data_IF_542672973811
#
_entry.id   IF_542672973811
#
_cell.length_a   1.000
_cell.length_b   1.000
_cell.length_c   1.000
_cell.angle_alpha   90.00
_cell.angle_beta   90.00
_cell.angle_gamma   90.00
#
_symmetry.space_group_name_H-M   'P 1'
#
loop_
_entity.id
_entity.type
_entity.pdbx_description
1 polymer ?
#
# COMPACT_ATOMS: atom_id res chain seq x y z
N UNK A 1 -71.65 -20.97 -15.39
CA UNK A 1 -70.82 -19.69 -16.12
C UNK A 1 -69.68 -19.04 -14.70
N UNK A 2 -69.04 -19.81 -14.44
CA UNK A 2 -67.72 -19.36 -13.06
C UNK A 2 -67.24 -18.62 -13.49
N UNK A 3 -67.23 -17.06 -12.97
CA UNK A 3 -66.19 -16.33 -13.42
C UNK A 3 -64.75 -16.55 -12.12
N UNK A 4 -63.49 -16.89 -13.01
CA UNK A 4 -62.25 -17.39 -11.95
C UNK A 4 -61.59 -16.01 -12.12
N UNK A 5 -61.44 -15.25 -11.05
CA UNK A 5 -60.74 -14.09 -10.57
C UNK A 5 -59.08 -14.56 -10.40
N UNK A 6 -58.50 -14.59 -11.34
CA UNK A 6 -57.12 -14.50 -11.15
C UNK A 6 -56.61 -13.49 -10.71
N UNK A 7 -56.13 -13.45 -9.13
CA UNK A 7 -55.61 -12.27 -8.06
C UNK A 7 -54.12 -12.40 -8.82
N UNK A 8 -53.34 -11.58 -9.66
CA UNK A 8 -52.08 -11.35 -9.76
C UNK A 8 -50.92 -10.57 -8.60
N UNK A 9 -50.95 -11.94 -7.90
CA UNK A 9 -50.04 -11.12 -6.45
C UNK A 9 -48.45 -10.51 -7.30
N UNK A 10 -48.57 -9.39 -7.43
CA UNK A 10 -47.16 -8.70 -7.43
C UNK A 10 -46.56 -8.36 -6.41
N UNK A 11 -45.50 -9.58 -6.06
CA UNK A 11 -44.58 -8.97 -5.33
C UNK A 11 -43.58 -8.20 -5.65
N UNK A 12 -43.26 -6.96 -4.78
CA UNK A 12 -42.53 -6.32 -4.77
C UNK A 12 -41.32 -7.11 -4.63
N UNK A 13 -40.13 -6.61 -5.59
CA UNK A 13 -38.69 -7.29 -5.46
C UNK A 13 -37.96 -6.03 -4.88
N UNK A 14 -37.90 -6.37 -3.73
CA UNK A 14 -36.80 -6.07 -2.61
C UNK A 14 -35.31 -6.01 -2.88
N UNK A 15 -35.25 -4.53 -3.95
CA UNK A 15 -33.52 -4.83 -4.31
C UNK A 15 -32.57 -4.39 -3.09
N UNK A 16 -32.07 -5.28 -2.59
CA UNK A 16 -31.29 -5.02 -1.38
C UNK A 16 -30.14 -4.01 -1.90
N UNK A 17 -29.76 -2.98 -1.98
CA UNK A 17 -28.92 -2.94 -2.75
C UNK A 17 -27.68 -2.56 -1.79
N UNK A 18 -27.15 -3.92 -1.79
CA UNK A 18 -25.60 -4.03 -0.90
C UNK A 18 -24.85 -2.67 -1.07
N UNK A 19 -25.02 -0.97 -0.89
CA UNK A 19 -23.75 -0.27 -0.55
C UNK A 19 -22.58 -0.95 0.07
N UNK A 20 -21.90 -0.99 -0.56
CA UNK A 20 -20.70 -1.84 0.13
C UNK A 20 -19.91 -0.10 0.37
N UNK A 21 -20.05 -0.22 1.61
CA UNK A 21 -19.44 0.97 2.50
C UNK A 21 -17.88 0.54 2.09
N UNK A 22 -17.84 1.47 1.24
CA UNK A 22 -16.49 2.40 0.46
C UNK A 22 -15.47 2.51 2.01
N UNK A 23 -14.58 1.83 2.31
CA UNK A 23 -14.01 1.99 3.46
C UNK A 23 -13.14 3.85 3.31
N UNK A 24 -13.90 4.49 4.06
CA UNK A 24 -13.71 6.70 3.40
C UNK A 24 -12.25 6.46 4.41
N UNK A 25 -11.41 5.92 4.86
CA UNK A 25 -10.51 5.87 5.88
C UNK A 25 -9.10 5.50 5.34
N UNK A 26 -9.36 5.28 3.19
CA UNK A 26 -7.70 5.30 2.85
C UNK A 26 -8.16 6.30 1.90
N UNK A 27 -7.42 6.81 1.94
CA UNK A 27 -6.54 8.10 1.30
C UNK A 27 -5.29 8.01 -0.03
N UNK A 28 -5.66 8.30 -1.10
CA UNK A 28 -4.15 8.01 -1.99
C UNK A 28 -3.64 8.96 -1.89
N UNK A 29 -2.14 8.72 -1.47
CA UNK A 29 -0.78 9.67 -0.84
C UNK A 29 -0.67 10.77 -1.92
N UNK A 30 -1.24 10.64 -2.98
CA UNK A 30 -1.09 12.13 -4.10
C UNK A 30 -1.90 13.10 -4.20
N UNK A 31 -3.00 13.20 -2.94
CA UNK A 31 -3.92 13.57 -2.94
C UNK A 31 -4.25 14.02 -1.32
N UNK A 32 -3.52 13.21 -0.62
CA UNK A 32 -3.71 13.57 1.09
C UNK A 32 -3.01 15.05 1.39
N UNK A 33 -4.08 15.73 2.06
CA UNK A 33 -3.46 17.28 2.51
C UNK A 33 -2.37 17.20 3.61
N UNK A 34 -2.30 16.04 4.18
CA UNK A 34 -0.86 15.74 5.28
C UNK A 34 -0.67 14.54 4.71
N UNK A 35 0.83 14.13 4.41
CA UNK A 35 1.31 13.30 4.11
C UNK A 35 1.54 12.32 5.34
N UNK A 36 1.85 11.20 5.62
CA UNK A 36 2.79 10.72 6.52
C UNK A 36 4.07 11.43 6.62
N UNK A 37 4.98 11.35 7.79
CA UNK A 37 6.04 11.70 7.78
C UNK A 37 7.21 10.78 8.28
N UNK A 38 7.68 10.32 7.62
CA UNK A 38 9.34 9.47 8.13
C UNK A 38 9.79 10.42 9.08
N UNK A 39 10.43 9.28 9.75
CA UNK A 39 11.24 10.27 11.50
C UNK A 39 12.44 11.03 10.71
N UNK A 40 12.50 12.36 11.24
CA UNK A 40 13.24 12.87 10.69
C UNK A 40 12.57 13.91 9.22
N UNK A 41 11.92 14.07 9.03
CA UNK A 41 11.18 14.67 7.86
C UNK A 41 10.05 15.35 8.30
N UNK A 42 10.32 15.85 9.05
CA UNK A 42 9.16 16.89 9.40
C UNK A 42 9.08 18.41 9.18
N UNK A 43 10.30 18.90 8.65
CA UNK A 43 10.56 20.47 8.60
C UNK A 43 10.13 20.75 7.31
N UNK A 44 9.41 20.79 6.43
CA UNK A 44 8.76 21.66 5.37
C UNK A 44 7.29 20.86 4.46
N UNK A 45 6.97 21.42 3.50
CA UNK A 45 5.85 21.37 2.73
C UNK A 45 6.00 19.99 2.33
N UNK A 46 4.49 19.40 1.86
CA UNK A 46 4.22 18.00 1.61
C UNK A 46 5.11 17.46 0.65
N UNK A 47 5.52 18.11 -0.77
CA UNK A 47 6.37 17.68 -1.78
C UNK A 47 7.59 17.43 -0.82
N UNK A 48 8.48 18.24 -0.57
CA UNK A 48 9.55 17.90 0.51
C UNK A 48 9.65 17.03 1.52
N UNK A 49 8.41 16.92 2.68
CA UNK A 49 8.17 15.63 2.90
C UNK A 49 7.89 14.27 1.96
N UNK A 50 7.54 13.88 1.07
CA UNK A 50 7.56 13.10 0.22
C UNK A 50 8.78 12.59 -0.32
N UNK A 51 9.37 13.63 -0.76
CA UNK A 51 10.58 13.29 -1.66
C UNK A 51 11.67 13.05 -0.17
N UNK A 52 11.83 13.29 1.06
CA UNK A 52 12.07 12.94 2.18
C UNK A 52 12.05 11.32 2.52
N UNK A 53 11.15 11.30 2.69
CA UNK A 53 10.50 10.09 3.34
C UNK A 53 10.79 8.94 1.73
N UNK A 54 10.82 9.38 0.67
CA UNK A 54 11.31 8.15 -0.29
C UNK A 54 12.76 8.47 -0.24
N UNK A 55 13.49 9.32 -0.16
CA UNK A 55 14.95 8.86 -0.03
C UNK A 55 15.25 8.26 1.35
N UNK A 56 14.48 8.17 2.48
CA UNK A 56 14.63 7.63 3.58
C UNK A 56 14.66 6.23 3.62
N UNK A 57 13.18 5.99 3.10
CA UNK A 57 12.99 4.42 2.54
C UNK A 57 13.88 3.82 1.62
N UNK A 58 14.15 4.68 0.70
CA UNK A 58 14.88 3.70 -0.28
C UNK A 58 16.38 3.35 0.55
N UNK A 59 16.96 4.15 1.05
CA UNK A 59 18.26 4.20 1.91
C UNK A 59 17.85 2.62 2.81
N UNK A 60 17.27 2.75 3.85
CA UNK A 60 16.71 1.81 4.86
C UNK A 60 16.88 0.48 3.48
N UNK A 61 16.28 0.52 2.87
CA UNK A 61 16.28 -0.97 1.37
C UNK A 61 17.12 -1.23 1.30
N UNK A 62 18.19 -0.14 0.64
CA UNK A 62 19.57 -0.29 0.16
C UNK A 62 20.42 -1.02 1.29
N UNK A 63 20.04 -0.58 2.48
CA UNK A 63 21.01 -0.97 3.70
C UNK A 63 20.58 -2.34 4.07
N UNK A 64 19.15 -2.93 4.13
CA UNK A 64 18.50 -3.84 4.97
C UNK A 64 18.30 -5.12 3.89
N UNK A 65 18.16 -4.78 2.49
CA UNK A 65 17.96 -5.59 1.85
C UNK A 65 19.41 -6.52 0.96
N UNK A 66 19.15 -8.04 1.41
CA UNK A 66 19.87 -8.84 0.98
C UNK A 66 19.79 -9.35 -0.65
N UNK A 67 21.02 -8.34 -0.95
CA UNK A 67 21.45 -8.36 -2.74
C UNK A 67 21.66 -9.49 -3.07
N UNK A 68 22.68 -10.28 -2.43
CA UNK A 68 22.86 -11.42 -2.66
C UNK A 68 22.21 -12.32 -2.65
N UNK A 69 21.08 -12.50 -2.40
CA UNK A 69 20.15 -13.61 -2.57
C UNK A 69 19.96 -13.73 -3.75
N UNK A 70 19.37 -12.33 -5.01
CA UNK A 70 19.24 -12.71 -5.95
C UNK A 70 20.60 -13.71 -7.03
N UNK A 71 21.54 -13.43 -6.97
CA UNK A 71 22.58 -14.16 -7.58
C UNK A 71 22.56 -15.82 -6.91
N UNK A 72 22.55 -16.15 -5.67
CA UNK A 72 21.72 -17.03 -4.93
C UNK A 72 21.16 -18.15 -5.46
N UNK A 73 20.22 -17.18 -6.45
CA UNK A 73 18.88 -17.43 -7.10
C UNK A 73 19.02 -17.83 -8.34
N UNK A 74 20.43 -17.92 -8.91
CA UNK A 74 20.78 -18.31 -10.31
C UNK A 74 20.32 -16.84 -10.96
N UNK A 75 20.13 -15.58 -10.55
CA UNK A 75 19.17 -14.11 -11.46
C UNK A 75 20.69 -13.54 -11.68
N UNK A 76 20.33 -12.62 -12.74
CA UNK A 76 21.23 -11.74 -13.42
C UNK A 76 20.69 -10.66 -13.94
N UNK A 77 21.75 -9.79 -13.66
CA UNK A 77 21.32 -7.94 -14.29
C UNK A 77 20.73 -7.40 -13.63
N UNK A 78 19.75 -6.87 -13.94
CA UNK A 78 18.87 -5.56 -13.58
C UNK A 78 17.75 -6.22 -13.13
N UNK A 79 17.30 -6.22 -11.93
CA UNK A 79 16.24 -6.61 -11.05
C UNK A 79 15.70 -5.60 -10.71
N UNK A 80 14.17 -5.81 -10.64
CA UNK A 80 13.15 -5.06 -10.01
C UNK A 80 12.25 -5.72 -9.27
N UNK A 81 11.86 -5.34 -7.92
CA UNK A 81 10.80 -5.69 -6.85
C UNK A 81 10.09 -4.41 -7.01
N UNK A 82 8.58 -4.83 -7.45
CA UNK A 82 7.52 -3.54 -7.08
C UNK A 82 6.69 -4.15 -5.95
N UNK A 83 6.91 -3.37 -5.04
CA UNK A 83 6.13 -3.29 -3.41
C UNK A 83 5.51 -2.30 -3.49
N UNK A 84 3.89 -2.63 -2.40
CA UNK A 84 3.06 -2.06 -1.99
C UNK A 84 2.72 -2.48 -0.51
N UNK A 85 2.26 -0.85 0.03
CA UNK A 85 2.16 -0.97 0.90
C UNK A 85 0.87 -0.24 1.78
N UNK A 86 0.64 -0.03 3.06
CA UNK A 86 -0.06 1.33 3.47
C UNK A 86 -0.01 1.45 4.94
N UNK A 87 0.60 2.85 5.21
CA UNK A 87 0.66 3.66 6.40
C UNK A 87 -0.60 3.60 7.23
N UNK A 88 -0.66 3.14 7.99
CA UNK A 88 -2.17 2.87 9.06
C UNK A 88 -2.36 4.22 9.42
N UNK A 89 -3.32 4.33 10.33
CA UNK A 89 -3.53 5.83 11.43
C UNK A 89 -2.76 5.31 12.55
N UNK A 90 -2.34 4.73 12.73
CA UNK A 90 -0.90 4.51 13.74
C UNK A 90 0.78 4.78 13.45
N UNK A 91 0.55 5.21 12.29
CA UNK A 91 1.72 5.13 11.21
C UNK A 91 2.53 4.17 10.92
N UNK A 92 2.33 3.06 11.22
CA UNK A 92 2.71 1.47 10.84
C UNK A 92 2.57 1.34 9.73
N UNK A 93 3.75 0.42 9.02
CA UNK A 93 3.39 -0.29 7.90
C UNK A 93 2.82 -1.30 7.92
N UNK A 94 1.37 -1.58 7.43
CA UNK A 94 0.77 -2.58 7.22
C UNK A 94 0.46 -3.32 5.68
N UNK A 95 -0.26 -4.41 5.31
CA UNK A 95 -0.61 -5.19 4.15
C UNK A 95 0.21 -4.94 2.76
N UNK A 96 1.37 -4.95 3.54
CA UNK A 96 2.68 -5.41 2.56
C UNK A 96 2.83 -6.62 1.54
N UNK A 97 2.86 -6.18 0.07
CA UNK A 97 3.21 -7.10 -0.70
C UNK A 97 3.80 -6.65 -2.11
N UNK A 98 4.56 -7.79 -2.70
CA UNK A 98 5.69 -7.60 -3.32
C UNK A 98 5.77 -8.75 -4.36
N UNK A 99 5.93 -7.77 -5.62
CA UNK A 99 6.29 -9.03 -7.16
C UNK A 99 7.62 -8.56 -7.41
N UNK A 100 8.43 -9.78 -7.93
CA UNK A 100 9.78 -9.55 -8.12
C UNK A 100 10.07 -11.30 -9.20
N UNK A 101 10.85 -11.05 -9.82
CA UNK A 101 11.64 -12.43 -10.67
C UNK A 101 11.22 -13.76 -9.97
N UNK A 102 11.58 -13.66 -8.18
CA UNK A 102 11.29 -15.27 -7.82
C UNK A 102 10.43 -14.79 -6.08
N UNK A 103 9.89 -15.91 -5.87
CA UNK A 103 9.49 -15.90 -4.62
C UNK A 103 10.38 -15.47 -3.11
N UNK A 104 11.35 -16.15 -3.53
CA UNK A 104 11.92 -15.32 -2.31
C UNK A 104 12.75 -13.95 -2.19
N UNK A 105 12.78 -13.10 -3.51
CA UNK A 105 13.30 -11.86 -3.52
C UNK A 105 11.55 -11.38 -3.07
N UNK A 106 10.22 -11.58 -3.24
CA UNK A 106 9.58 -11.58 -2.83
C UNK A 106 9.28 -11.42 -1.17
N UNK A 107 9.78 -11.97 -0.63
CA UNK A 107 9.46 -12.36 0.65
C UNK A 107 10.54 -11.64 1.06
N UNK A 108 11.75 -11.36 0.96
CA UNK A 108 12.76 -10.63 1.14
C UNK A 108 12.49 -9.07 1.17
N UNK A 109 11.70 -9.04 0.50
CA UNK A 109 11.08 -6.99 0.37
C UNK A 109 10.12 -7.08 1.09
N UNK A 110 9.18 -7.92 1.34
CA UNK A 110 8.44 -7.59 2.66
C UNK A 110 9.39 -7.66 3.91
N UNK A 111 10.25 -8.72 4.04
CA UNK A 111 10.90 -8.51 5.17
C UNK A 111 11.11 -6.93 5.78
N UNK A 112 11.94 -6.72 5.01
CA UNK A 112 12.41 -5.17 4.79
C UNK A 112 12.07 -4.09 5.19
N UNK A 113 10.48 -3.92 4.51
CA UNK A 113 9.95 -3.33 4.01
C UNK A 113 8.52 -3.23 5.67
N UNK A 114 8.32 -4.57 5.91
CA UNK A 114 7.88 -5.13 7.12
C UNK A 114 9.24 -3.98 8.67
N UNK A 115 9.88 -3.83 8.57
CA UNK A 115 10.65 -3.05 9.46
C UNK A 115 11.32 -1.52 9.77
N UNK A 116 10.50 -1.25 8.56
CA UNK A 116 10.44 0.19 8.52
C UNK A 116 9.71 1.09 9.63
N UNK A 117 10.32 2.01 10.34
CA UNK A 117 9.99 2.71 12.24
C UNK A 117 8.31 3.20 11.38
N UNK A 118 8.04 2.96 12.53
CA UNK A 118 7.08 4.11 12.90
C UNK A 118 6.67 5.37 12.20
N UNK A 119 5.70 5.69 11.52
CA UNK A 119 5.84 7.28 11.11
C UNK A 119 4.80 7.97 11.76
N UNK A 120 4.76 9.46 11.33
CA UNK A 120 3.22 9.86 11.54
C UNK A 120 2.49 9.78 10.72
N UNK A 121 0.97 9.46 11.29
CA UNK A 121 0.02 8.74 9.99
C UNK A 121 -0.11 10.12 9.40
N UNK A 122 -0.80 9.88 7.99
CA UNK A 122 -1.38 11.32 6.77
C UNK A 122 -2.46 11.60 7.83
N UNK A 123 -3.30 13.22 7.16
CA UNK A 123 -4.53 14.05 7.96
C UNK A 123 -4.93 14.40 6.81
N UNK A 124 -6.12 14.37 6.82
CA UNK A 124 -7.47 14.29 6.12
C UNK A 124 -8.29 15.09 6.79
N UNK A 125 -8.96 15.93 6.58
CA UNK A 125 -9.94 16.42 7.21
C UNK A 125 -9.68 17.03 8.51
N UNK A 126 -8.79 16.33 9.00
CA UNK A 126 -8.51 16.72 10.95
C UNK A 126 -8.34 15.19 11.28
N UNK A 127 -8.80 14.19 10.50
CA UNK A 127 -8.73 13.10 11.02
C UNK A 127 -7.09 12.21 10.43
N UNK A 128 -6.77 11.39 11.32
CA UNK A 128 -5.74 10.35 10.62
C UNK A 128 -6.54 8.94 10.01
N UNK A 129 -5.70 9.11 8.98
CA UNK A 129 -6.05 8.13 7.70
C UNK A 129 -5.30 7.25 7.38
N UNK A 130 -5.38 6.29 6.48
CA UNK A 130 -4.72 5.33 6.11
C UNK A 130 -3.92 5.47 4.86
N UNK A 131 -2.75 5.52 4.76
CA UNK A 131 -2.44 5.89 3.15
C UNK A 131 -1.55 4.83 2.54
N UNK A 132 -1.72 4.21 1.14
CA UNK A 132 -1.04 3.17 0.39
C UNK A 132 0.01 4.23 -0.27
N UNK A 133 0.76 3.50 -0.36
CA UNK A 133 2.40 3.61 -0.77
C UNK A 133 2.48 2.68 -1.73
N UNK A 134 3.63 2.81 -2.80
CA UNK A 134 4.41 2.03 -3.57
C UNK A 134 5.60 2.57 -3.86
N UNK A 135 6.50 1.66 -4.10
CA UNK A 135 8.16 1.73 -4.12
C UNK A 135 8.78 0.69 -4.91
N UNK A 136 8.98 0.98 -6.08
CA UNK A 136 10.00 0.30 -6.90
C UNK A 136 10.83 -0.07 -6.70
N UNK A 137 11.83 -1.05 -5.86
CA UNK A 137 13.08 -1.75 -5.90
C UNK A 137 13.93 -1.74 -7.00
N UNK A 138 15.15 -1.27 -7.04
CA UNK A 138 15.88 -1.55 -8.45
C UNK A 138 17.49 -2.46 -7.98
N UNK A 139 18.35 -2.91 -8.48
CA UNK A 139 19.72 -3.27 -7.78
C UNK A 139 19.63 -4.38 -9.23
N UNK A 140 21.65 -4.40 -9.16
CA UNK A 140 21.96 -5.08 -10.29
C UNK A 140 22.64 -6.38 -9.32
N UNK A 141 22.65 -7.26 -10.23
CA UNK A 141 23.17 -8.66 -10.08
C UNK A 141 24.56 -8.43 -10.37
N UNK A 142 25.50 -8.60 -9.69
CA UNK A 142 26.91 -8.68 -10.31
C UNK A 142 27.17 -10.09 -10.42
N UNK A 143 27.78 -10.61 -11.58
CA UNK A 143 28.10 -12.14 -12.19
C UNK A 143 29.23 -12.25 -11.27
#
# INVERSE_FOLDING_TARGET
>A
MEKILILLLVLPSLLFSQQSKENTDVVPFAKIENVPIYPGCDKSSNEKKRKCMSEKIAKFVAKEFSKSLAGKLGLTGRQRISVIFKIDTLGRVVGTRARAAHLKLEREAIRVINMLPVMKPGIQDGKKVTVPYSLPIFFQVRD
#
